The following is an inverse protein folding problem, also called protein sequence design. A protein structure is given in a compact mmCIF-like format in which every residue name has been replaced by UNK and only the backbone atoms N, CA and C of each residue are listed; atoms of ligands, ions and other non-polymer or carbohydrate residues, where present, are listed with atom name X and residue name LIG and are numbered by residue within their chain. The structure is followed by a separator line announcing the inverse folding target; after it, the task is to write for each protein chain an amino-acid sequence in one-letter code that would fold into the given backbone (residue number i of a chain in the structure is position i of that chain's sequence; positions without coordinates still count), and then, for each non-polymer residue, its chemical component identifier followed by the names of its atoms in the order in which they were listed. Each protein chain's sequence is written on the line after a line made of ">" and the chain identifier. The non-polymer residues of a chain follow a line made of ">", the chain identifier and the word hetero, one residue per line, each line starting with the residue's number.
data_IF_300607985887
#
_entry.id   IF_300607985887
#
_cell.length_a   1.000
_cell.length_b   1.000
_cell.length_c   1.000
_cell.angle_alpha   90.00
_cell.angle_beta   90.00
_cell.angle_gamma   90.00
#
_symmetry.space_group_name_H-M   'P 1'
#
loop_
_entity.id
_entity.type
_entity.pdbx_description
1 polymer ?
#
# COMPACT_ATOMS: atom_id res chain seq x y z
N UNK A 1 -39.84 3.84 -15.17
CA UNK A 1 -38.52 4.73 -16.24
C UNK A 1 -38.12 3.55 -17.09
N UNK A 2 -39.09 2.62 -17.73
CA UNK A 2 -38.82 2.01 -19.24
C UNK A 2 -38.61 2.66 -20.49
N UNK A 3 -39.34 3.38 -20.52
CA UNK A 3 -39.66 4.18 -21.54
C UNK A 3 -37.73 4.40 -22.53
N UNK A 4 -37.05 3.59 -23.31
CA UNK A 4 -36.34 3.74 -23.67
C UNK A 4 -36.04 5.69 -25.12
N UNK A 5 -34.88 5.80 -24.84
CA UNK A 5 -35.21 6.90 -25.65
C UNK A 5 -36.14 7.04 -26.97
N UNK A 6 -37.20 7.72 -26.53
CA UNK A 6 -38.47 7.85 -27.19
C UNK A 6 -37.53 8.39 -29.00
N UNK A 7 -37.23 7.38 -29.94
CA UNK A 7 -36.79 7.26 -31.11
C UNK A 7 -37.37 8.59 -31.62
N UNK A 8 -36.09 9.54 -32.02
CA UNK A 8 -36.67 11.12 -32.34
C UNK A 8 -36.98 10.87 -33.57
N UNK A 9 -38.43 11.36 -33.54
CA UNK A 9 -39.17 10.92 -34.75
C UNK A 9 -39.15 12.84 -35.98
N UNK A 10 -38.17 12.69 -36.82
CA UNK A 10 -38.17 13.56 -37.65
C UNK A 10 -38.99 13.96 -38.15
N UNK A 11 -39.43 15.54 -37.10
CA UNK A 11 -40.76 15.96 -38.02
C UNK A 11 -40.61 16.47 -39.33
N UNK A 12 -41.19 15.46 -39.94
CA UNK A 12 -41.68 16.20 -41.84
C UNK A 12 -43.35 16.22 -41.24
N UNK A 13 -43.86 17.17 -41.73
CA UNK A 13 -45.33 17.73 -41.80
C UNK A 13 -45.48 17.70 -43.09
N UNK A 14 -46.75 16.17 -43.32
CA UNK A 14 -48.02 16.30 -44.14
C UNK A 14 -48.82 14.89 -43.19
N UNK A 15 -50.20 15.10 -44.14
CA UNK A 15 -51.24 13.99 -42.87
C UNK A 15 -51.77 13.29 -44.08
N UNK A 16 -51.36 11.85 -43.98
CA UNK A 16 -52.17 10.68 -44.00
C UNK A 16 -51.38 9.67 -44.17
N UNK A 17 -51.39 8.17 -43.89
CA UNK A 17 -52.81 7.45 -43.38
C UNK A 17 -52.81 6.46 -42.31
N UNK A 18 -54.29 5.91 -41.49
CA UNK A 18 -54.13 5.29 -40.49
C UNK A 18 -53.40 3.74 -40.87
N UNK A 19 -52.31 3.81 -40.80
CA UNK A 19 -51.50 2.44 -40.74
C UNK A 19 -50.96 1.74 -39.60
N UNK A 20 -52.17 0.66 -39.38
CA UNK A 20 -51.90 -0.73 -38.41
C UNK A 20 -50.61 -0.87 -38.51
N UNK A 21 -49.85 -0.66 -37.60
CA UNK A 21 -48.72 -0.71 -37.39
C UNK A 21 -48.42 -2.16 -36.02
N UNK A 22 -48.30 -3.38 -36.99
CA UNK A 22 -48.48 -4.73 -36.02
C UNK A 22 -46.80 -4.38 -35.83
N UNK A 23 -46.68 -3.94 -34.47
CA UNK A 23 -45.53 -3.85 -33.81
C UNK A 23 -44.81 -5.16 -33.06
N UNK A 24 -44.26 -5.99 -34.51
CA UNK A 24 -43.47 -7.14 -34.12
C UNK A 24 -42.52 -7.05 -33.33
N UNK A 25 -42.51 -7.58 -32.09
CA UNK A 25 -41.59 -7.30 -31.16
C UNK A 25 -40.18 -8.45 -31.31
N UNK A 26 -39.24 -8.27 -31.22
CA UNK A 26 -38.07 -8.82 -31.48
C UNK A 26 -38.05 -10.47 -30.79
N UNK A 27 -38.10 -11.93 -31.20
CA UNK A 27 -38.05 -12.80 -29.64
C UNK A 27 -36.86 -12.68 -28.71
N UNK A 28 -36.12 -12.19 -29.08
CA UNK A 28 -35.02 -11.75 -27.76
C UNK A 28 -35.44 -10.44 -27.15
N UNK A 29 -36.51 -10.06 -27.24
CA UNK A 29 -36.88 -9.03 -25.89
C UNK A 29 -37.38 -9.90 -24.41
N UNK A 30 -37.57 -11.37 -25.02
CA UNK A 30 -37.60 -11.95 -23.61
C UNK A 30 -36.86 -12.77 -22.98
N UNK A 31 -35.50 -12.88 -23.61
CA UNK A 31 -33.99 -13.19 -23.11
C UNK A 31 -33.27 -12.71 -22.15
N UNK A 32 -32.63 -13.33 -21.41
CA UNK A 32 -31.52 -12.23 -20.87
C UNK A 32 -30.45 -12.09 -21.43
N UNK A 33 -29.65 -11.21 -21.05
CA UNK A 33 -28.72 -10.52 -21.39
C UNK A 33 -27.08 -11.68 -21.81
N UNK A 34 -27.70 -12.72 -20.89
CA UNK A 34 -26.63 -13.60 -21.02
C UNK A 34 -27.09 -14.53 -21.84
N UNK A 35 -27.76 -14.99 -22.60
CA UNK A 35 -28.27 -15.85 -23.59
C UNK A 35 -28.08 -15.08 -24.81
N UNK A 36 -27.83 -13.87 -25.32
CA UNK A 36 -27.83 -12.61 -25.94
C UNK A 36 -26.44 -12.96 -27.04
N UNK A 37 -26.39 -13.53 -27.84
CA UNK A 37 -25.35 -13.00 -29.08
C UNK A 37 -24.21 -11.99 -28.48
N UNK A 38 -22.94 -11.63 -28.68
CA UNK A 38 -22.21 -10.80 -28.51
C UNK A 38 -22.90 -9.32 -29.25
N UNK A 39 -22.60 -9.73 -30.25
CA UNK A 39 -23.49 -8.78 -31.59
C UNK A 39 -25.00 -8.25 -31.23
N UNK A 40 -25.78 -9.17 -30.16
CA UNK A 40 -26.98 -8.49 -29.99
C UNK A 40 -26.76 -7.70 -28.59
N UNK A 41 -25.67 -8.16 -27.42
CA UNK A 41 -25.49 -7.59 -26.20
C UNK A 41 -24.78 -6.13 -26.81
N UNK A 42 -23.74 -5.78 -28.09
CA UNK A 42 -23.51 -4.78 -28.38
C UNK A 42 -24.81 -3.65 -29.01
N UNK A 43 -26.04 -4.55 -29.75
CA UNK A 43 -27.72 -3.98 -29.67
C UNK A 43 -27.93 -3.52 -28.73
N UNK A 44 -28.38 -4.20 -27.66
CA UNK A 44 -28.56 -3.24 -26.72
C UNK A 44 -27.78 -2.61 -25.82
N UNK A 45 -26.91 -2.24 -25.64
CA UNK A 45 -25.85 -1.18 -25.65
C UNK A 45 -26.02 -0.07 -26.53
N UNK A 46 -25.76 -0.41 -27.78
CA UNK A 46 -26.40 0.84 -28.60
C UNK A 46 -27.53 1.63 -28.61
N UNK A 47 -28.74 0.73 -27.76
CA UNK A 47 -29.97 1.41 -27.53
C UNK A 47 -30.36 1.86 -25.92
N UNK A 48 -28.75 2.37 -25.31
CA UNK A 48 -28.59 2.35 -24.49
C UNK A 48 -29.09 1.83 -23.02
N UNK A 49 -28.95 0.60 -23.29
CA UNK A 49 -29.24 -0.06 -22.03
C UNK A 49 -28.26 -0.98 -21.99
N UNK A 50 -28.16 -0.58 -20.04
CA UNK A 50 -27.29 -1.41 -19.14
C UNK A 50 -27.75 -2.99 -19.54
N UNK A 51 -26.23 -3.84 -18.42
CA UNK A 51 -27.17 -5.50 -18.31
C UNK A 51 -28.02 -5.36 -16.76
N UNK A 52 -28.26 -4.00 -15.94
CA UNK A 52 -28.71 -3.84 -15.09
C UNK A 52 -30.67 -3.30 -16.02
N UNK A 53 -30.32 -2.43 -16.75
CA UNK A 53 -32.15 -1.50 -16.89
C UNK A 53 -32.50 -2.31 -18.14
N UNK A 54 -31.50 -3.46 -18.93
CA UNK A 54 -32.08 -4.92 -19.97
C UNK A 54 -33.01 -5.76 -18.95
N UNK A 55 -32.07 -6.27 -17.54
CA UNK A 55 -32.94 -7.06 -17.08
C UNK A 55 -34.11 -6.76 -16.48
N UNK A 56 -34.33 -5.46 -15.73
CA UNK A 56 -35.24 -4.59 -15.09
C UNK A 56 -36.49 -4.45 -16.35
N UNK A 57 -35.90 -3.75 -17.75
CA UNK A 57 -37.50 -3.88 -18.42
C UNK A 57 -38.01 -4.89 -19.56
N UNK A 58 -36.68 -5.51 -19.90
CA UNK A 58 -37.15 -6.82 -20.25
C UNK A 58 -37.46 -8.05 -20.02
N UNK A 59 -36.65 -8.70 -18.90
CA UNK A 59 -36.72 -9.78 -18.17
C UNK A 59 -36.25 -9.67 -16.76
N UNK A 60 -37.22 -9.81 -15.71
CA UNK A 60 -36.60 -9.20 -13.97
C UNK A 60 -35.99 -10.63 -14.12
N UNK A 61 -36.78 -11.78 -14.48
CA UNK A 61 -36.29 -12.84 -13.47
C UNK A 61 -34.85 -13.68 -13.61
N UNK A 62 -34.36 -12.82 -15.09
CA UNK A 62 -32.95 -12.73 -15.27
C UNK A 62 -31.85 -13.23 -13.93
N UNK A 63 -30.76 -14.02 -13.91
CA UNK A 63 -29.70 -13.79 -12.82
C UNK A 63 -28.83 -13.03 -13.45
N UNK A 64 -27.84 -12.50 -12.91
CA UNK A 64 -26.50 -11.88 -13.31
C UNK A 64 -25.67 -12.61 -14.27
N UNK A 65 -25.08 -11.99 -15.31
CA UNK A 65 -24.05 -12.73 -15.84
C UNK A 65 -22.95 -13.15 -15.48
N UNK A 66 -22.47 -14.79 -15.45
CA UNK A 66 -21.31 -14.83 -14.22
C UNK A 66 -20.45 -14.44 -14.86
N UNK A 67 -19.16 -14.23 -14.42
CA UNK A 67 -18.15 -13.84 -14.83
C UNK A 67 -18.26 -12.19 -15.33
N UNK A 68 -19.02 -11.41 -15.39
CA UNK A 68 -19.18 -9.91 -15.32
C UNK A 68 -19.50 -9.06 -13.55
N UNK A 69 -18.93 -7.76 -13.82
CA UNK A 69 -19.09 -7.45 -12.08
C UNK A 69 -20.41 -7.05 -12.14
N UNK A 70 -20.97 -7.05 -11.00
CA UNK A 70 -22.43 -6.29 -10.77
C UNK A 70 -22.05 -4.68 -10.74
N UNK A 71 -23.29 -4.35 -11.13
CA UNK A 71 -23.06 -2.62 -10.39
C UNK A 71 -22.81 -2.25 -9.32
N UNK A 72 -22.82 -2.55 -8.37
CA UNK A 72 -22.21 -2.43 -6.91
C UNK A 72 -21.17 -3.34 -6.55
N UNK A 73 -19.98 -3.52 -8.03
CA UNK A 73 -18.79 -3.97 -7.27
C UNK A 73 -17.63 -3.41 -6.93
N UNK A 74 -16.91 -3.54 -6.44
CA UNK A 74 -16.16 -2.30 -6.32
C UNK A 74 -15.34 -1.69 -7.55
N UNK A 75 -14.72 -0.61 -7.74
CA UNK A 75 -14.26 -0.07 -9.24
C UNK A 75 -13.64 -0.80 -9.23
N UNK A 76 -11.80 -1.26 -8.62
CA UNK A 76 -11.15 -1.94 -8.84
C UNK A 76 -11.28 -3.60 -9.47
N UNK A 77 -12.51 -3.41 -8.78
CA UNK A 77 -12.83 -5.07 -9.17
C UNK A 77 -13.11 -4.81 -10.99
N UNK A 78 -14.30 -3.86 -11.31
CA UNK A 78 -14.67 -3.86 -12.74
C UNK A 78 -13.52 -3.37 -13.54
N UNK A 79 -12.29 -2.94 -12.86
CA UNK A 79 -11.05 -2.46 -13.55
C UNK A 79 -10.32 -3.73 -13.74
N UNK A 80 -10.27 -4.62 -12.93
CA UNK A 80 -9.64 -5.67 -13.66
C UNK A 80 -9.97 -6.86 -14.35
N UNK A 81 -11.50 -6.52 -14.24
CA UNK A 81 -12.45 -7.37 -15.32
C UNK A 81 -12.53 -6.65 -16.51
N UNK A 82 -12.09 -5.53 -16.37
CA UNK A 82 -11.51 -4.31 -17.89
C UNK A 82 -10.19 -5.02 -18.55
N UNK A 83 -9.69 -4.95 -17.97
CA UNK A 83 -8.00 -5.34 -18.27
C UNK A 83 -8.04 -6.80 -18.24
N UNK A 84 -8.89 -7.85 -18.27
CA UNK A 84 -8.48 -9.47 -18.24
C UNK A 84 -9.71 -9.81 -19.28
N UNK A 85 -10.76 -9.18 -19.69
CA UNK A 85 -12.00 -9.06 -20.77
C UNK A 85 -11.60 -8.83 -22.16
N UNK A 86 -11.50 -7.04 -22.52
CA UNK A 86 -11.57 -6.80 -23.24
C UNK A 86 -10.07 -7.07 -23.92
N UNK A 87 -8.64 -6.75 -23.51
CA UNK A 87 -7.48 -7.46 -23.78
C UNK A 87 -7.19 -8.54 -24.22
N UNK A 88 -7.80 -9.29 -23.08
CA UNK A 88 -7.06 -10.95 -23.68
C UNK A 88 -7.69 -11.42 -25.13
N UNK A 89 -8.64 -10.29 -25.52
CA UNK A 89 -9.19 -11.36 -27.34
C UNK A 89 -8.60 -10.61 -28.40
N UNK A 90 -8.16 -11.41 -29.29
CA UNK A 90 -7.68 -10.88 -30.55
C UNK A 90 -8.40 -9.96 -31.49
N UNK A 91 -8.19 -8.83 -31.92
CA UNK A 91 -8.45 -7.93 -32.46
C UNK A 91 -9.91 -8.57 -33.63
N UNK A 92 -9.83 -9.75 -33.85
CA UNK A 92 -10.38 -10.34 -34.96
C UNK A 92 -11.99 -10.58 -34.55
N UNK A 93 -11.89 -11.22 -32.89
CA UNK A 93 -12.97 -11.81 -32.44
C UNK A 93 -13.37 -10.45 -31.86
N UNK A 94 -13.30 -9.77 -31.97
CA UNK A 94 -14.29 -8.03 -31.40
C UNK A 94 -15.35 -8.28 -32.41
N UNK A 95 -16.59 -7.99 -31.98
CA UNK A 95 -17.64 -7.33 -32.84
C UNK A 95 -17.43 -6.02 -33.82
N UNK A 96 -17.85 -5.86 -34.77
CA UNK A 96 -17.74 -4.28 -35.45
C UNK A 96 -18.00 -3.54 -34.79
N UNK A 97 -18.96 -3.31 -33.86
CA UNK A 97 -19.51 -2.37 -33.13
C UNK A 97 -18.45 -2.00 -31.88
N UNK A 98 -17.62 -3.05 -31.58
CA UNK A 98 -16.31 -2.98 -30.66
C UNK A 98 -14.94 -2.21 -30.93
N UNK A 99 -14.89 -2.48 -32.07
CA UNK A 99 -13.96 -2.83 -32.83
C UNK A 99 -14.21 -1.11 -33.37
N UNK A 100 -15.21 -0.31 -33.95
CA UNK A 100 -15.32 0.94 -33.96
C UNK A 100 -15.35 2.08 -32.67
N UNK A 101 -15.62 1.61 -31.34
CA UNK A 101 -15.76 2.02 -30.51
C UNK A 101 -14.01 2.43 -30.26
N UNK A 102 -13.40 1.31 -30.00
CA UNK A 102 -11.43 1.11 -29.90
C UNK A 102 -11.08 2.06 -30.92
N UNK A 103 -11.52 2.00 -32.57
CA UNK A 103 -10.98 2.84 -33.20
C UNK A 103 -11.54 4.82 -33.28
N UNK A 104 -12.75 5.21 -32.61
CA UNK A 104 -12.76 6.21 -31.73
C UNK A 104 -11.81 6.83 -30.75
N UNK A 105 -11.06 5.87 -30.09
CA UNK A 105 -10.37 6.00 -28.81
C UNK A 105 -8.79 5.90 -29.38
N UNK A 106 -8.56 5.49 -30.82
CA UNK A 106 -7.24 5.89 -31.37
C UNK A 106 -6.81 4.55 -31.64
N UNK A 107 -7.27 3.01 -31.06
CA UNK A 107 -6.95 2.45 -31.52
C UNK A 107 -6.78 1.65 -32.71
N UNK A 108 -6.22 0.91 -33.48
CA UNK A 108 -5.80 0.07 -34.80
C UNK A 108 -5.49 -0.91 -34.40
N UNK A 109 -5.53 -2.02 -35.22
CA UNK A 109 -5.49 -3.23 -35.49
C UNK A 109 -4.01 -3.99 -35.03
N UNK A 110 -2.96 -2.99 -35.83
CA UNK A 110 -2.30 -3.02 -35.40
C UNK A 110 -1.17 -3.08 -33.96
N UNK A 111 -2.08 -1.99 -33.42
CA UNK A 111 -1.92 -1.22 -31.89
C UNK A 111 -1.78 -2.08 -31.22
N UNK A 112 -3.61 -3.02 -31.41
CA UNK A 112 -3.99 -3.79 -30.78
C UNK A 112 -3.08 -5.18 -29.93
N UNK A 113 -2.41 -5.76 -31.12
CA UNK A 113 -1.29 -6.68 -31.25
C UNK A 113 -0.14 -6.46 -30.61
N UNK A 114 0.59 -4.75 -30.86
CA UNK A 114 1.25 -4.61 -29.72
C UNK A 114 1.08 -4.07 -28.45
N UNK A 115 -0.09 -3.94 -27.94
CA UNK A 115 -0.81 -3.37 -26.55
C UNK A 115 -0.30 -1.97 -26.80
N UNK A 116 0.06 -1.35 -27.84
CA UNK A 116 0.51 0.22 -28.04
C UNK A 116 -0.61 1.09 -28.16
N UNK A 117 -1.09 1.57 -26.13
CA UNK A 117 -2.23 1.97 -25.86
C UNK A 117 -2.22 3.25 -26.59
N UNK A 118 -3.30 3.74 -27.21
CA UNK A 118 -3.68 4.91 -27.13
C UNK A 118 -3.41 6.10 -26.90
N UNK A 119 -3.27 7.47 -27.09
CA UNK A 119 -2.86 8.75 -26.22
C UNK A 119 -4.34 8.87 -25.75
N UNK A 120 -5.63 8.73 -25.84
CA UNK A 120 -6.79 8.82 -25.12
C UNK A 120 -6.79 8.18 -23.72
N UNK A 121 -6.11 7.07 -23.65
CA UNK A 121 -6.11 6.55 -22.57
C UNK A 121 -4.85 7.29 -21.14
N UNK A 122 -4.43 8.14 -21.91
CA UNK A 122 -3.52 9.13 -21.05
C UNK A 122 -4.37 10.15 -20.28
N UNK A 123 -5.36 10.46 -21.07
CA UNK A 123 -6.49 11.56 -21.06
C UNK A 123 -7.28 11.03 -19.76
N UNK A 124 -7.75 12.41 -19.14
CA UNK A 124 -8.84 12.47 -17.99
C UNK A 124 -9.95 12.14 -19.01
N UNK A 125 -10.91 11.36 -18.00
CA UNK A 125 -12.61 11.72 -18.54
C UNK A 125 -13.11 12.53 -19.68
N UNK A 126 -12.67 13.77 -19.09
CA UNK A 126 -13.58 15.28 -18.92
C UNK A 126 -12.23 16.21 -19.86
N UNK A 127 -11.34 14.89 -20.54
CA UNK A 127 -10.44 15.56 -22.03
C UNK A 127 -10.84 14.83 -22.86
N UNK A 128 -11.89 14.04 -23.05
CA UNK A 128 -12.00 12.91 -24.13
C UNK A 128 -13.22 14.01 -24.89
N UNK A 129 -13.12 13.90 -26.51
CA UNK A 129 -14.23 14.32 -27.05
C UNK A 129 -15.37 13.61 -26.40
N UNK A 130 -16.59 14.39 -27.28
CA UNK A 130 -18.11 13.59 -26.75
C UNK A 130 -17.93 12.10 -27.30
N UNK A 131 -17.46 12.49 -28.19
CA UNK A 131 -17.66 11.18 -29.41
C UNK A 131 -16.69 9.89 -28.65
N UNK A 132 -15.69 10.01 -27.76
CA UNK A 132 -14.80 9.29 -27.15
C UNK A 132 -15.41 8.92 -26.06
N UNK A 133 -16.24 9.49 -25.44
CA UNK A 133 -16.55 9.25 -24.02
C UNK A 133 -18.21 8.33 -24.34
N UNK A 134 -18.61 8.50 -25.42
CA UNK A 134 -19.95 7.99 -25.90
C UNK A 134 -19.29 6.69 -26.41
N UNK A 135 -18.21 6.27 -27.12
CA UNK A 135 -17.08 5.29 -27.61
C UNK A 135 -16.81 4.23 -25.82
N UNK A 136 -16.33 5.02 -25.07
CA UNK A 136 -15.90 4.15 -23.88
C UNK A 136 -16.84 3.79 -22.82
N UNK A 137 -17.98 4.11 -23.18
CA UNK A 137 -19.39 3.93 -22.36
C UNK A 137 -19.46 3.04 -22.81
N UNK A 138 -19.52 3.11 -24.48
CA UNK A 138 -20.25 1.67 -25.21
C UNK A 138 -19.64 0.57 -24.90
N UNK A 139 -18.10 0.61 -24.73
CA UNK A 139 -17.46 -0.73 -24.50
C UNK A 139 -17.41 -0.90 -22.65
N UNK A 140 -18.11 -0.14 -22.04
CA UNK A 140 -18.76 -0.19 -20.08
C UNK A 140 -17.75 0.52 -19.58
N UNK A 141 -16.80 1.33 -20.08
CA UNK A 141 -15.97 2.58 -18.84
C UNK A 141 -17.05 3.38 -18.62
N UNK A 142 -17.16 3.78 -17.13
CA UNK A 142 -17.81 5.25 -16.43
C UNK A 142 -16.14 6.21 -16.14
N UNK A 143 -16.72 7.05 -15.64
CA UNK A 143 -15.55 7.46 -15.48
C UNK A 143 -14.96 7.70 -14.08
N UNK A 144 -15.34 6.52 -13.26
CA UNK A 144 -14.59 6.00 -12.30
C UNK A 144 -13.45 5.22 -12.91
N UNK A 145 -13.90 3.99 -13.33
CA UNK A 145 -13.17 3.16 -14.37
C UNK A 145 -12.02 3.53 -15.30
N UNK A 146 -12.73 4.53 -15.76
CA UNK A 146 -11.39 5.21 -17.01
C UNK A 146 -9.77 5.86 -16.21
N UNK A 147 -10.68 6.46 -15.15
CA UNK A 147 -9.50 7.51 -14.42
C UNK A 147 -9.08 6.38 -13.13
N UNK A 148 -9.29 5.02 -13.52
CA UNK A 148 -8.19 4.39 -12.64
C UNK A 148 -8.99 4.12 -11.43
N UNK A 149 -10.47 4.30 -10.89
CA UNK A 149 -10.70 4.39 -9.48
C UNK A 149 -9.85 5.20 -8.62
N UNK A 150 -9.47 6.26 -9.08
CA UNK A 150 -8.36 7.23 -8.40
C UNK A 150 -9.44 7.79 -7.05
N UNK A 151 -11.01 8.33 -7.05
CA UNK A 151 -12.05 8.65 -6.11
C UNK A 151 -12.75 7.56 -5.59
N UNK A 152 -12.78 6.18 -6.11
CA UNK A 152 -13.74 5.13 -5.87
C UNK A 152 -12.82 4.36 -5.23
N UNK A 153 -11.16 4.30 -4.92
CA UNK A 153 -10.94 3.49 -4.46
C UNK A 153 -9.38 3.67 -3.40
N UNK A 154 -9.07 3.33 -2.57
CA UNK A 154 -8.05 3.57 -1.76
C UNK A 154 -6.40 3.73 -2.44
N UNK A 155 -5.88 5.17 -2.21
CA UNK A 155 -4.26 4.83 -3.13
C UNK A 155 -3.28 3.62 -3.07
N UNK A 156 -3.78 3.11 -1.78
CA UNK A 156 -2.40 1.94 -1.22
C UNK A 156 -3.04 0.93 -2.11
N UNK A 157 -4.23 0.36 -2.15
CA UNK A 157 -4.84 -0.81 -2.77
C UNK A 157 -4.57 -0.37 -4.59
N UNK A 158 -4.55 0.47 -5.10
CA UNK A 158 -4.48 1.13 -6.55
C UNK A 158 -2.87 0.43 -6.38
N UNK A 159 -1.79 0.86 -5.70
CA UNK A 159 -0.63 0.69 -5.41
C UNK A 159 0.06 -0.49 -5.85
N UNK A 160 -0.89 -1.17 -4.49
CA UNK A 160 -0.73 -2.81 -4.41
C UNK A 160 -0.93 -3.27 -5.60
N UNK A 161 -2.02 -3.15 -6.09
CA UNK A 161 -2.86 -4.10 -7.64
C UNK A 161 -1.55 -3.95 -8.39
N UNK A 162 -0.78 -2.28 -8.72
CA UNK A 162 -0.24 -2.16 -9.52
C UNK A 162 1.29 -2.66 -9.96
N UNK A 163 1.83 -2.53 -8.46
CA UNK A 163 2.94 -3.30 -7.88
C UNK A 163 3.13 -4.70 -8.31
N UNK A 164 1.66 -5.43 -8.22
CA UNK A 164 1.72 -7.03 -8.17
C UNK A 164 1.67 -6.98 -9.64
N UNK A 165 0.75 -6.52 -10.38
CA UNK A 165 0.96 -6.25 -11.90
C UNK A 165 2.22 -6.24 -12.70
N UNK A 166 3.04 -5.44 -12.48
CA UNK A 166 4.33 -4.64 -13.22
C UNK A 166 5.53 -5.63 -12.33
N UNK A 167 5.51 -6.45 -10.76
CA UNK A 167 6.26 -7.20 -10.75
C UNK A 167 6.52 -8.87 -11.02
N UNK A 168 4.75 -9.20 -11.99
CA UNK A 168 4.73 -10.72 -12.33
C UNK A 168 5.63 -10.10 -13.90
N UNK A 169 5.78 -9.16 -14.65
CA UNK A 169 6.38 -8.76 -16.02
C UNK A 169 7.66 -8.71 -15.86
N UNK A 170 8.47 -9.75 -17.14
CA UNK A 170 9.56 -9.57 -17.28
C UNK A 170 9.53 -8.38 -18.43
N UNK A 171 11.11 -7.72 -18.53
CA UNK A 171 11.38 -6.71 -19.98
C UNK A 171 11.20 -7.15 -20.63
N UNK A 172 11.80 -8.76 -21.20
CA UNK A 172 11.61 -8.87 -22.11
C UNK A 172 10.65 -9.56 -22.84
N UNK A 173 9.34 -9.81 -22.01
CA UNK A 173 7.62 -9.99 -22.17
C UNK A 173 7.24 -9.09 -22.42
N UNK A 174 7.87 -7.60 -22.42
CA UNK A 174 6.67 -5.99 -22.62
C UNK A 174 7.13 -6.42 -24.29
N UNK A 175 6.54 -5.79 -24.50
CA UNK A 175 6.20 -5.44 -25.84
C UNK A 175 6.76 -4.06 -25.81
N UNK A 176 7.28 -3.87 -27.77
CA UNK A 176 8.53 -2.61 -27.41
C UNK A 176 8.05 -1.59 -27.24
N UNK A 177 6.69 -0.69 -27.80
CA UNK A 177 6.23 0.82 -27.41
C UNK A 177 5.86 0.28 -26.42
N UNK A 178 5.78 -0.37 -25.29
CA UNK A 178 5.80 0.10 -24.06
C UNK A 178 6.87 0.06 -23.08
N UNK A 179 8.26 -0.95 -23.32
CA UNK A 179 9.14 -0.20 -23.27
C UNK A 179 9.97 0.63 -23.60
N UNK A 180 9.61 1.32 -25.22
CA UNK A 180 9.87 2.66 -25.24
C UNK A 180 9.09 3.87 -24.23
N UNK A 181 8.24 3.60 -24.17
CA UNK A 181 7.46 4.54 -22.73
C UNK A 181 8.26 4.45 -21.92
N UNK A 182 8.25 3.07 -21.19
CA UNK A 182 9.22 3.14 -19.84
C UNK A 182 10.70 3.76 -20.39
N UNK A 183 11.22 3.44 -21.08
CA UNK A 183 12.54 4.44 -21.68
C UNK A 183 12.33 6.04 -21.37
N UNK A 184 11.30 6.37 -21.70
CA UNK A 184 11.28 7.80 -21.35
C UNK A 184 11.48 8.04 -20.03
N UNK A 185 10.23 7.52 -19.20
CA UNK A 185 10.66 7.22 -17.73
C UNK A 185 12.25 7.05 -17.29
N UNK A 186 13.31 6.77 -18.17
CA UNK A 186 14.15 6.47 -17.46
C UNK A 186 14.52 5.25 -17.47
N UNK A 187 14.00 4.06 -17.56
CA UNK A 187 14.05 2.30 -17.07
C UNK A 187 14.59 1.90 -18.35
N UNK A 188 14.94 1.01 -18.56
CA UNK A 188 16.18 0.05 -18.79
C UNK A 188 16.00 -1.30 -18.32
N UNK A 189 16.47 -2.24 -19.31
CA UNK A 189 16.02 -3.77 -18.72
C UNK A 189 16.67 -3.85 -17.93
N UNK A 190 18.26 -3.53 -17.34
CA UNK A 190 18.87 -3.91 -16.35
C UNK A 190 18.09 -3.33 -14.86
N UNK A 191 17.71 -1.82 -14.63
CA UNK A 191 17.23 -1.20 -13.94
C UNK A 191 15.63 -1.81 -13.69
N UNK A 192 14.97 -2.38 -14.57
CA UNK A 192 13.77 -2.63 -14.43
C UNK A 192 14.51 -4.27 -13.69
N UNK A 193 14.92 -5.38 -14.08
CA UNK A 193 15.09 -6.36 -13.55
C UNK A 193 15.70 -6.30 -12.58
N UNK A 194 16.71 -5.43 -11.80
CA UNK A 194 16.89 -5.01 -11.01
C UNK A 194 16.60 -4.14 -9.79
N UNK A 195 15.06 -3.84 -10.11
CA UNK A 195 14.29 -3.25 -9.20
C UNK A 195 14.83 -1.98 -9.04
N UNK A 196 15.96 -1.13 -9.60
CA UNK A 196 16.35 0.22 -9.41
C UNK A 196 15.28 1.23 -10.26
N UNK A 197 14.43 1.54 -9.10
CA UNK A 197 13.48 2.34 -9.97
C UNK A 197 14.26 3.82 -10.60
N UNK A 198 13.59 3.90 -11.65
CA UNK A 198 14.44 5.34 -13.02
C UNK A 198 15.07 6.38 -11.65
N UNK A 199 16.26 6.38 -11.74
CA UNK A 199 17.45 7.24 -10.94
C UNK A 199 17.03 8.52 -10.76
N UNK A 200 15.48 8.97 -11.31
CA UNK A 200 15.42 10.32 -10.93
C UNK A 200 13.57 10.35 -10.24
N UNK A 201 13.32 9.69 -9.35
CA UNK A 201 11.70 9.76 -8.95
C UNK A 201 11.52 11.14 -8.98
N UNK A 202 11.27 11.94 -10.07
CA UNK A 202 10.61 13.10 -10.26
C UNK A 202 9.48 12.79 -9.38
N UNK A 203 8.85 13.88 -8.70
CA UNK A 203 6.82 13.76 -8.55
C UNK A 203 6.75 13.99 -9.29
N UNK A 204 5.35 13.57 -9.05
CA UNK A 204 4.43 13.27 -10.60
C UNK A 204 4.33 14.86 -11.28
N UNK A 205 3.94 15.79 -10.03
CA UNK A 205 3.94 17.14 -10.57
C UNK A 205 5.39 18.07 -11.62
N UNK A 206 6.57 17.20 -11.04
CA UNK A 206 7.86 17.46 -11.83
C UNK A 206 8.06 17.17 -13.29
N UNK A 207 6.90 16.07 -13.74
CA UNK A 207 7.22 15.12 -15.07
C UNK A 207 6.44 15.95 -16.17
N UNK A 208 7.32 16.14 -16.58
CA UNK A 208 7.15 16.43 -18.44
C UNK A 208 5.57 16.13 -18.83
N UNK A 209 5.18 16.95 -19.62
CA UNK A 209 3.91 16.11 -20.35
C UNK A 209 3.93 14.53 -20.76
N UNK A 210 5.22 14.25 -21.66
CA UNK A 210 5.35 12.88 -22.39
C UNK A 210 5.42 11.93 -20.99
N UNK A 211 6.44 12.23 -20.06
CA UNK A 211 6.18 11.64 -18.99
C UNK A 211 5.22 11.37 -18.17
N UNK A 212 4.22 12.30 -17.98
CA UNK A 212 2.93 12.45 -17.31
C UNK A 212 1.87 10.89 -18.24
N UNK A 213 1.96 11.50 -19.48
CA UNK A 213 1.55 10.30 -20.84
C UNK A 213 2.16 9.02 -20.86
N UNK A 214 3.03 8.07 -20.56
CA UNK A 214 3.86 7.28 -20.08
C UNK A 214 3.54 6.92 -18.31
N UNK A 215 3.38 7.44 -17.48
CA UNK A 215 2.94 7.23 -16.33
C UNK A 215 1.71 6.86 -16.29
N UNK A 216 1.11 7.41 -16.82
CA UNK A 216 -1.17 7.20 -16.59
C UNK A 216 -1.21 5.66 -17.99
N UNK A 217 0.04 5.52 -18.91
CA UNK A 217 -0.42 4.36 -19.91
C UNK A 217 -0.15 3.09 -19.18
N UNK A 218 1.05 3.70 -18.23
CA UNK A 218 1.45 2.14 -17.02
C UNK A 218 0.30 2.25 -16.11
N UNK A 219 -0.57 2.76 -15.81
CA UNK A 219 -1.58 2.44 -14.92
C UNK A 219 -1.79 3.25 -14.22
N UNK A 220 -0.68 4.37 -14.08
CA UNK A 220 -0.42 5.06 -12.35
C UNK A 220 -1.29 6.59 -12.60
N UNK A 221 -1.53 6.71 -11.64
CA UNK A 221 -2.21 8.08 -11.28
C UNK A 221 -1.60 8.75 -10.34
N UNK A 222 -1.61 10.40 -10.42
CA UNK A 222 -0.45 11.03 -9.50
C UNK A 222 0.06 11.03 -8.41
N UNK A 223 -1.38 10.48 -7.38
CA UNK A 223 -0.97 10.15 -6.27
C UNK A 223 -0.69 8.39 -6.16
N UNK A 224 -0.68 7.18 -6.86
CA UNK A 224 0.08 6.13 -6.90
C UNK A 224 1.80 6.42 -7.42
N UNK A 225 1.67 7.40 -8.40
CA UNK A 225 3.16 7.68 -8.79
C UNK A 225 4.23 7.81 -7.49
N UNK A 226 3.54 8.63 -6.61
CA UNK A 226 4.12 9.31 -5.60
C UNK A 226 4.06 8.59 -4.45
N UNK A 227 3.51 7.25 -4.60
CA UNK A 227 3.72 6.16 -3.60
C UNK A 227 2.87 6.61 -2.31
N UNK A 228 1.45 6.98 -3.11
CA UNK A 228 -0.16 7.40 -1.89
C UNK A 228 0.69 8.41 -0.66
N UNK A 229 1.24 10.10 -1.12
CA UNK A 229 1.66 10.59 0.46
C UNK A 229 0.22 11.15 0.85
N UNK A 230 -0.48 11.28 0.11
CA UNK A 230 -2.13 12.03 1.17
C UNK A 230 -2.54 10.36 1.95
N UNK A 231 -1.80 9.28 1.95
CA UNK A 231 -2.75 7.87 2.40
C UNK A 231 -2.54 7.81 3.90
N UNK A 232 -3.46 7.80 4.67
CA UNK A 232 -2.94 7.69 6.36
C UNK A 232 -1.55 7.00 6.74
N UNK A 233 -1.13 7.62 7.83
CA UNK A 233 0.14 6.90 7.93
C UNK A 233 0.14 5.48 8.39
N UNK A 234 -0.72 5.12 8.88
CA UNK A 234 -1.02 4.03 9.82
C UNK A 234 -1.32 2.86 8.18
N UNK A 235 -2.33 3.38 7.33
CA UNK A 235 -2.40 2.58 6.31
C UNK A 235 -1.05 2.46 5.31
N UNK A 236 -0.24 3.44 5.28
CA UNK A 236 1.05 3.26 4.18
C UNK A 236 1.87 2.37 5.52
N UNK A 237 2.03 2.36 6.29
CA UNK A 237 2.92 1.78 7.15
C UNK A 237 2.53 0.40 7.04
N UNK A 238 1.30 -0.35 7.25
CA UNK A 238 0.27 -1.44 7.30
C UNK A 238 1.23 -1.95 5.78
N UNK A 239 0.93 -1.46 4.95
CA UNK A 239 1.23 -1.94 3.43
C UNK A 239 2.69 -1.99 3.28
N UNK A 240 3.38 -1.15 3.98
CA UNK A 240 5.11 -1.54 3.76
C UNK A 240 5.08 -3.12 4.58
N UNK A 241 4.62 -3.49 5.99
CA UNK A 241 4.63 -4.22 6.52
C UNK A 241 4.18 -5.77 6.05
N UNK A 242 3.25 -5.72 5.36
CA UNK A 242 2.73 -6.51 4.18
C UNK A 242 3.39 -6.89 3.04
N UNK A 243 3.93 -5.76 2.49
CA UNK A 243 4.80 -5.98 1.31
C UNK A 243 6.10 -6.70 1.68
N UNK A 244 6.98 -6.82 2.77
CA UNK A 244 8.12 -7.02 3.02
C UNK A 244 8.33 -8.36 4.15
N UNK A 245 6.88 -8.66 4.45
CA UNK A 245 6.26 -9.88 5.63
C UNK A 245 6.99 -10.98 5.48
N UNK A 246 6.15 -11.49 3.73
CA UNK A 246 6.43 -12.48 3.59
C UNK A 246 7.07 -12.95 2.37
N UNK A 247 8.24 -11.70 1.90
CA UNK A 247 9.48 -11.84 1.00
C UNK A 247 10.36 -12.35 1.23
N UNK A 248 11.21 -13.44 0.80
CA UNK A 248 12.13 -14.15 1.25
C UNK A 248 13.28 -13.19 0.63
N UNK A 249 14.34 -13.20 1.75
CA UNK A 249 15.66 -12.25 0.88
C UNK A 249 16.16 -12.20 -0.52
N UNK A 250 16.17 -13.73 -1.04
CA UNK A 250 16.16 -14.38 -2.41
C UNK A 250 14.94 -13.88 -3.37
N UNK A 251 14.18 -13.64 -2.92
CA UNK A 251 13.28 -12.86 -3.66
C UNK A 251 13.16 -11.61 -3.92
N UNK A 252 13.51 -10.47 -3.03
CA UNK A 252 14.04 -9.39 -3.10
C UNK A 252 14.36 -8.87 -4.40
N UNK A 253 14.53 -7.72 -5.31
CA UNK A 253 15.24 -7.10 -6.09
C UNK A 253 16.51 -6.94 -5.36
N UNK A 254 17.77 -6.56 -6.81
CA UNK A 254 19.28 -6.64 -6.50
C UNK A 254 19.07 -5.03 -5.56
N UNK A 255 18.27 -4.09 -6.24
CA UNK A 255 18.19 -2.77 -5.85
C UNK A 255 17.51 -2.67 -3.98
N UNK A 256 16.63 -3.49 -3.84
CA UNK A 256 15.86 -3.63 -2.74
C UNK A 256 16.91 -4.54 -1.34
N UNK A 257 17.50 -5.60 -2.00
CA UNK A 257 18.50 -6.19 -1.09
C UNK A 257 19.75 -5.49 -0.68
N UNK A 258 20.29 -4.18 -1.74
CA UNK A 258 20.76 -3.53 -1.56
C UNK A 258 20.57 -1.92 -0.65
N UNK A 259 19.35 -1.73 -0.88
CA UNK A 259 18.78 -0.78 -0.50
C UNK A 259 18.51 -1.05 1.67
N UNK A 260 17.98 -2.80 1.44
CA UNK A 260 18.10 -3.74 2.85
C UNK A 260 19.41 -3.61 3.93
N UNK A 261 20.51 -3.73 2.80
CA UNK A 261 21.79 -3.97 3.21
C UNK A 261 22.49 -2.81 3.47
N UNK A 262 21.91 -1.21 3.24
CA UNK A 262 22.43 -0.39 3.88
C UNK A 262 21.63 0.37 4.74
N UNK A 263 20.60 -0.29 4.88
CA UNK A 263 20.14 -0.26 6.74
C UNK A 263 20.23 -1.22 7.55
N UNK A 264 21.30 -2.03 7.45
CA UNK A 264 22.25 -3.25 7.99
C UNK A 264 21.31 -4.70 8.15
N UNK A 265 20.50 -4.63 7.32
CA UNK A 265 19.75 -6.43 6.77
C UNK A 265 20.86 -7.37 6.42
N UNK A 266 20.88 -8.22 6.37
CA UNK A 266 21.40 -9.36 5.72
C UNK A 266 20.31 -10.62 5.67
N UNK A 267 20.80 -11.30 5.01
CA UNK A 267 19.96 -13.03 4.66
C UNK A 267 19.66 -13.73 6.43
N UNK A 268 20.41 -13.57 7.34
CA UNK A 268 20.41 -13.94 8.32
C UNK A 268 19.75 -12.78 9.23
N UNK A 269 19.63 -11.55 9.35
CA UNK A 269 18.94 -10.59 10.15
C UNK A 269 17.35 -10.70 9.74
N UNK A 270 17.25 -11.31 8.43
CA UNK A 270 15.74 -10.93 7.55
C UNK A 270 14.71 -11.84 8.08
N UNK A 271 15.75 -13.35 7.97
CA UNK A 271 14.68 -14.03 9.20
C UNK A 271 13.95 -14.16 10.21
N UNK A 272 14.50 -13.04 10.98
CA UNK A 272 14.14 -12.55 12.03
C UNK A 272 13.05 -11.40 12.11
N UNK A 273 13.00 -10.93 10.90
CA UNK A 273 11.67 -9.77 10.58
C UNK A 273 12.45 -8.70 10.51
N UNK A 274 11.65 -7.53 9.89
CA UNK A 274 12.24 -5.87 9.25
C UNK A 274 12.79 -5.14 10.02
N UNK A 275 12.60 -5.37 11.21
CA UNK A 275 12.95 -4.20 12.64
C UNK A 275 14.31 -4.78 13.37
N UNK A 276 14.61 -5.83 12.88
CA UNK A 276 15.61 -6.36 13.84
C UNK A 276 17.47 -6.08 13.48
N UNK A 277 17.35 -4.44 12.83
CA UNK A 277 18.50 -3.91 12.48
C UNK A 277 19.25 -2.26 13.21
N UNK A 278 20.07 -2.17 13.50
CA UNK A 278 20.50 -1.12 14.34
C UNK A 278 19.45 0.31 13.81
N UNK A 279 19.49 0.16 12.17
CA UNK A 279 19.07 0.90 11.36
C UNK A 279 17.68 1.58 11.62
N UNK A 280 17.19 0.11 11.73
CA UNK A 280 15.44 0.52 12.37
C UNK A 280 15.50 0.91 13.55
N UNK A 281 16.27 1.20 14.00
CA UNK A 281 16.09 1.82 15.52
C UNK A 281 16.30 2.93 15.76
N UNK A 282 17.36 3.66 14.97
CA UNK A 282 17.58 5.35 15.04
C UNK A 282 16.14 5.94 14.15
N UNK A 283 16.27 6.55 14.44
CA UNK A 283 15.20 8.06 14.25
C UNK A 283 15.80 8.56 12.60
N UNK A 284 14.14 8.95 12.13
CA UNK A 284 14.30 9.05 11.02
C UNK A 284 15.66 10.42 10.48
N UNK A 285 15.77 11.23 11.86
CA UNK A 285 16.72 12.13 11.36
C UNK A 285 18.31 11.83 11.77
N UNK A 286 18.42 10.76 12.52
CA UNK A 286 19.58 9.74 13.27
C UNK A 286 20.06 9.22 11.98
N UNK A 287 19.23 8.80 10.78
CA UNK A 287 19.99 7.95 9.68
C UNK A 287 20.68 9.08 8.79
N UNK A 288 21.63 8.79 7.84
CA UNK A 288 22.67 9.05 7.14
C UNK A 288 21.83 9.58 5.95
N UNK A 289 22.37 10.57 5.25
CA UNK A 289 21.74 11.41 3.51
C UNK A 289 21.48 10.03 2.85
N UNK A 290 21.87 9.04 2.94
CA UNK A 290 22.43 7.26 2.05
C UNK A 290 21.35 6.65 2.61
N UNK A 291 21.17 6.66 3.67
CA UNK A 291 20.29 5.27 4.52
C UNK A 291 18.60 6.30 4.32
N UNK A 292 18.54 7.47 4.42
CA UNK A 292 17.17 7.89 4.02
C UNK A 292 16.61 8.07 2.71
N UNK A 293 17.69 7.70 1.86
CA UNK A 293 17.50 7.56 0.59
C UNK A 293 17.36 6.37 0.07
N UNK A 294 18.10 5.08 0.73
CA UNK A 294 17.11 4.14 0.57
C UNK A 294 15.83 3.61 1.16
N UNK A 295 15.59 4.45 2.47
CA UNK A 295 14.48 4.19 3.10
C UNK A 295 13.28 4.58 2.37
N UNK A 296 13.31 5.54 1.82
CA UNK A 296 12.25 6.39 0.79
C UNK A 296 12.31 5.27 -0.41
N UNK A 297 12.85 4.90 -0.69
CA UNK A 297 13.23 4.26 -1.93
C UNK A 297 12.64 2.95 -2.18
N UNK A 298 12.90 2.23 -0.60
CA UNK A 298 11.78 1.25 0.33
C UNK A 298 10.18 1.53 -0.01
N UNK A 299 10.31 2.75 0.17
CA UNK A 299 8.64 3.08 0.40
C UNK A 299 8.53 4.22 1.89
N UNK A 300 9.60 3.65 2.45
CA UNK A 300 9.38 4.53 4.01
C UNK A 300 9.17 5.87 3.78
N UNK A 301 8.73 6.70 4.63
CA UNK A 301 8.79 8.17 4.30
C UNK A 301 9.03 8.50 6.60
N UNK A 302 9.81 9.84 6.94
CA UNK A 302 9.96 10.25 8.40
C UNK A 302 8.81 9.73 9.16
N UNK A 303 7.23 9.79 8.67
CA UNK A 303 6.18 9.04 9.58
C UNK A 303 6.16 7.75 9.53
N UNK A 304 6.15 7.01 8.49
CA UNK A 304 5.89 5.69 8.28
C UNK A 304 7.50 4.63 9.11
N UNK A 305 8.52 5.27 9.32
CA UNK A 305 9.66 4.64 9.40
C UNK A 305 9.66 4.28 10.72
N UNK A 306 9.15 4.67 12.02
CA UNK A 306 8.59 4.65 12.75
C UNK A 306 7.50 3.84 13.52
N UNK A 307 6.39 3.50 12.42
CA UNK A 307 5.59 3.20 12.55
C UNK A 307 4.08 4.50 12.62
N UNK A 308 3.90 5.55 12.54
CA UNK A 308 3.74 6.59 12.80
C UNK A 308 3.85 7.25 13.93
N UNK A 309 4.50 7.31 14.77
CA UNK A 309 4.70 8.10 16.28
C UNK A 309 6.02 9.31 15.66
N UNK A 310 5.13 10.32 15.14
CA UNK A 310 5.93 11.80 14.24
C UNK A 310 5.98 12.92 15.97
N UNK A 311 5.79 12.41 16.93
CA UNK A 311 6.42 12.94 18.22
C UNK A 311 7.49 12.27 18.77
N UNK A 312 8.20 11.54 17.78
CA UNK A 312 9.05 10.32 18.55
C UNK A 312 10.03 11.16 19.26
N UNK A 313 10.66 11.66 20.10
CA UNK A 313 12.14 12.36 19.94
C UNK A 313 12.05 13.99 20.75
N UNK A 314 10.57 14.29 20.78
CA UNK A 314 10.49 15.86 21.05
C UNK A 314 10.63 15.72 22.70
N UNK A 315 11.17 16.20 23.35
CA UNK A 315 11.34 16.66 24.94
C UNK A 315 10.25 16.86 24.80
N UNK A 316 9.23 16.51 25.65
CA UNK A 316 7.54 16.66 26.22
C UNK A 316 8.07 17.27 27.51
N UNK A 317 9.07 18.40 27.58
CA UNK A 317 9.01 19.14 28.77
C UNK A 317 7.80 20.64 28.87
N UNK A 318 6.45 20.09 27.96
CA UNK A 318 5.30 20.31 28.18
C UNK A 318 4.00 20.34 29.10
N UNK A 319 3.46 20.60 29.84
CA UNK A 319 2.61 20.33 30.84
C UNK A 319 1.41 20.63 29.82
N UNK A 320 0.67 19.53 29.30
CA UNK A 320 0.22 19.92 28.28
C UNK A 320 -0.53 17.98 29.12
N UNK A 321 -1.73 18.29 29.61
CA UNK A 321 -3.07 17.59 30.06
C UNK A 321 -3.65 17.34 28.63
N UNK A 322 -2.87 16.06 27.67
CA UNK A 322 -3.32 14.86 27.18
C UNK A 322 -3.98 14.33 27.40
N UNK A 323 -5.56 14.41 27.16
CA UNK A 323 -6.70 13.60 27.22
C UNK A 323 -6.63 12.15 27.27
N UNK A 324 -6.14 11.23 28.37
CA UNK A 324 -6.20 9.95 28.34
C UNK A 324 -7.14 8.77 26.97
N UNK A 325 -7.90 9.99 26.38
CA UNK A 325 -8.89 8.77 25.44
C UNK A 325 -8.20 8.42 23.97
N UNK A 326 -6.53 8.06 24.57
CA UNK A 326 -5.89 7.95 22.85
C UNK A 326 -5.37 6.69 23.44
N UNK A 327 -5.13 5.75 24.45
CA UNK A 327 -4.41 4.23 24.90
C UNK A 327 -5.13 3.57 24.31
N UNK A 328 -6.19 3.52 23.77
CA UNK A 328 -6.97 2.39 23.45
C UNK A 328 -6.83 1.22 22.25
N UNK A 329 -5.90 1.67 21.05
CA UNK A 329 -5.92 0.62 20.18
C UNK A 329 -4.88 0.06 19.79
N UNK A 330 -3.54 0.55 20.15
CA UNK A 330 -2.37 0.23 19.81
C UNK A 330 -1.64 -0.62 20.99
N UNK A 331 -2.19 -1.40 21.14
CA UNK A 331 -1.53 -2.67 22.27
C UNK A 331 -0.41 -3.16 21.54
N UNK A 332 -0.05 -3.28 20.19
CA UNK A 332 1.12 -4.02 19.41
C UNK A 332 1.82 -2.73 19.04
N UNK A 333 2.47 -1.68 19.87
CA UNK A 333 3.32 -0.57 19.34
C UNK A 333 4.40 -1.28 19.92
N UNK A 334 5.77 -0.87 18.87
CA UNK A 334 7.06 -1.28 20.12
C UNK A 334 6.98 0.36 20.37
N UNK A 335 7.31 0.07 21.82
CA UNK A 335 8.18 1.36 22.49
C UNK A 335 9.46 2.13 22.39
N UNK A 336 9.91 2.47 22.30
CA UNK A 336 11.28 3.48 22.70
C UNK A 336 11.52 4.35 23.71
N UNK A 337 12.07 3.95 24.71
CA UNK A 337 11.95 4.98 25.71
C UNK A 337 13.77 5.21 26.49
N UNK A 338 13.97 5.91 27.40
CA UNK A 338 15.45 6.46 27.58
C UNK A 338 15.16 5.85 29.38
N UNK A 339 16.23 5.45 29.76
CA UNK A 339 16.07 5.10 30.80
C UNK A 339 17.88 6.13 31.50
N UNK A 340 17.84 7.13 31.94
CA UNK A 340 18.75 8.05 32.38
C UNK A 340 18.97 7.28 33.77
N UNK A 341 20.60 6.61 33.80
CA UNK A 341 20.67 6.52 35.28
C UNK A 341 22.12 7.58 35.49
N UNK A 342 21.24 8.51 36.91
CA UNK A 342 21.80 9.39 37.16
C UNK A 342 23.96 9.11 38.34
N UNK A 343 24.41 8.22 37.65
CA UNK A 343 25.09 7.60 38.41
C UNK A 343 26.64 7.14 37.74
N UNK A 344 27.76 7.32 37.97
CA UNK A 344 28.84 7.08 37.51
C UNK A 344 28.84 5.50 37.09
N UNK A 345 29.37 5.20 35.54
CA UNK A 345 29.47 4.14 34.97
C UNK A 345 30.49 2.88 36.34
N UNK A 346 31.56 4.04 36.99
CA UNK A 346 32.29 3.37 37.59
C UNK A 346 31.52 2.90 39.38
N UNK A 347 30.74 3.82 39.54
CA UNK A 347 29.98 2.63 40.68
C UNK A 347 28.82 1.50 39.89
N UNK A 348 28.64 1.27 38.77
CA UNK A 348 27.59 0.24 38.39
C UNK A 348 28.34 -0.36 38.04
N UNK A 349 29.57 -0.57 37.69
CA UNK A 349 30.00 -2.03 36.78
C UNK A 349 31.33 -2.60 37.90
N UNK A 350 31.52 -1.82 38.77
CA UNK A 350 32.57 -1.93 40.05
C UNK A 350 34.35 -2.10 39.31
N UNK A 351 34.17 -2.40 38.29
CA UNK A 351 35.63 -2.68 37.73
C UNK A 351 35.80 -2.06 36.11
N UNK A 352 35.46 -1.75 35.29
CA UNK A 352 35.68 -1.41 34.56
C UNK A 352 35.96 0.57 33.83
N UNK A 353 37.04 0.52 34.14
CA UNK A 353 37.90 2.20 34.52
C UNK A 353 37.94 2.17 32.94
N UNK A 354 37.67 3.06 31.88
CA UNK A 354 38.54 3.77 30.65
C UNK A 354 38.29 2.94 29.47
N UNK A 355 37.17 2.61 29.03
CA UNK A 355 36.72 1.55 27.70
C UNK A 355 35.63 2.67 27.44
N UNK A 356 35.31 2.96 26.41
CA UNK A 356 34.68 3.75 25.37
C UNK A 356 33.36 2.23 25.33
N UNK A 357 31.85 3.12 25.47
CA UNK A 357 31.03 2.02 25.95
C UNK A 357 30.91 1.05 24.93
N UNK A 358 31.16 1.39 23.34
CA UNK A 358 31.34 0.80 21.81
C UNK A 358 31.90 -0.68 22.06
N UNK A 359 32.40 -0.88 23.35
CA UNK A 359 33.37 -2.06 23.42
C UNK A 359 33.29 -3.00 24.28
N UNK A 360 31.81 -2.71 25.00
CA UNK A 360 31.12 -3.64 26.03
C UNK A 360 31.17 -4.90 25.74
N UNK A 361 31.83 -5.81 26.27
CA UNK A 361 31.26 -7.21 26.39
C UNK A 361 29.90 -7.46 26.33
N UNK A 362 29.39 -8.45 25.57
CA UNK A 362 27.70 -8.75 25.41
C UNK A 362 27.27 -9.14 26.54
N UNK A 363 27.66 -9.69 27.85
CA UNK A 363 27.14 -9.87 29.27
C UNK A 363 26.83 -8.87 29.41
N UNK A 364 27.20 -7.56 28.88
CA UNK A 364 27.08 -5.84 29.87
C UNK A 364 25.56 -5.42 29.46
N UNK A 365 25.34 -5.66 27.67
CA UNK A 365 23.96 -4.71 27.35
C UNK A 365 22.81 -6.32 27.88
N UNK A 366 23.11 -7.47 28.63
CA UNK A 366 22.46 -8.07 29.20
C UNK A 366 21.88 -7.72 30.55
N UNK A 367 22.96 -7.10 31.35
CA UNK A 367 22.92 -6.55 32.55
C UNK A 367 22.16 -5.53 32.62
N UNK A 368 21.57 -4.14 31.66
CA UNK A 368 20.99 -3.30 31.24
C UNK A 368 19.56 -4.02 30.70
N UNK A 369 19.33 -4.73 30.01
CA UNK A 369 18.41 -5.02 29.59
C UNK A 369 17.83 -6.02 30.70
N UNK A 370 18.42 -6.61 31.46
CA UNK A 370 17.72 -6.88 32.76
C UNK A 370 17.32 -6.08 33.54
N UNK A 371 18.23 -4.98 33.86
CA UNK A 371 17.66 -3.75 34.69
C UNK A 371 16.95 -3.07 34.34
N UNK A 372 16.56 -2.94 33.41
CA UNK A 372 15.82 -2.42 32.82
C UNK A 372 13.60 -2.89 32.79
N UNK A 373 13.70 -4.19 32.58
CA UNK A 373 13.31 -5.15 32.25
C UNK A 373 12.64 -4.91 33.68
N UNK A 374 13.19 -5.23 35.03
CA UNK A 374 13.04 -4.95 36.53
C UNK A 374 12.76 -3.98 36.75
N UNK A 375 13.17 -2.47 35.92
CA UNK A 375 12.50 -1.41 36.48
C UNK A 375 10.79 -1.57 36.00
N UNK A 376 10.76 -1.88 34.83
CA UNK A 376 9.21 -1.58 34.63
C UNK A 376 8.48 -3.11 35.08
N UNK A 377 8.87 -4.03 35.37
CA UNK A 377 8.14 -5.24 34.94
C UNK A 377 8.23 -5.98 36.88
N UNK A 378 8.88 -5.60 37.46
CA UNK A 378 9.41 -6.25 38.85
C UNK A 378 8.89 -4.98 39.90
N UNK A 379 8.13 -3.82 39.87
CA UNK A 379 7.59 -3.36 40.69
C UNK A 379 8.90 -3.29 41.94
N UNK A 380 9.95 -2.85 41.68
CA UNK A 380 10.83 -2.81 42.76
C UNK A 380 10.28 -2.16 43.78
N UNK A 381 11.03 -2.76 45.48
CA UNK A 381 11.01 -1.71 46.42
C UNK A 381 10.97 -0.20 46.52
N UNK A 382 10.49 0.43 47.26
CA UNK A 382 11.12 1.69 46.90
C UNK A 382 12.62 2.15 47.45
N UNK A 383 12.95 2.89 46.74
CA UNK A 383 14.20 3.39 47.12
C UNK A 383 14.35 3.39 48.89
N UNK A 384 15.45 2.80 49.54
CA UNK A 384 15.86 2.45 50.70
C UNK A 384 17.09 2.48 50.78
N UNK A 385 17.90 2.70 52.30
CA UNK A 385 19.13 2.85 52.73
C UNK A 385 19.72 1.59 53.18
N UNK A 386 18.55 0.27 53.81
CA UNK A 386 18.62 -0.59 53.89
C UNK A 386 18.88 -1.90 52.41
N UNK A 387 20.09 -2.61 52.85
CA UNK A 387 20.33 -3.65 51.34
C UNK A 387 19.79 -4.49 51.42
N UNK A 388 18.61 -4.63 52.68
CA UNK A 388 17.80 -6.23 52.43
C UNK A 388 16.43 -5.68 52.16
N UNK A 389 16.18 -4.79 52.03
CA UNK A 389 15.00 -4.26 50.95
C UNK A 389 15.22 -4.20 49.89
N UNK A 390 16.42 -4.96 49.10
CA UNK A 390 16.82 -5.44 47.84
C UNK A 390 16.68 -6.75 47.87
N UNK A 391 17.19 -7.75 48.28
CA UNK A 391 17.47 -8.85 48.22
C UNK A 391 16.86 -9.98 49.08
N UNK A 392 16.30 -10.86 48.84
CA UNK A 392 15.43 -11.98 49.80
C UNK A 392 16.35 -12.56 50.43
N UNK A 393 15.70 -13.67 51.36
CA UNK A 393 16.50 -14.28 52.42
C UNK A 393 18.09 -15.23 51.84
N UNK A 394 17.82 -15.54 50.41
CA UNK A 394 18.67 -16.29 49.72
C UNK A 394 19.47 -15.36 49.22
N UNK A 395 19.31 -14.03 49.28
CA UNK A 395 20.67 -12.73 48.44
C UNK A 395 20.03 -13.00 47.05
N UNK A 396 19.31 -12.90 46.50
CA UNK A 396 18.44 -12.54 45.35
C UNK A 396 17.80 -11.44 45.03
N UNK A 397 18.11 -10.45 44.02
CA UNK A 397 17.37 -9.37 44.43
C UNK A 397 15.41 -9.37 44.30
N UNK A 398 14.74 -8.85 44.41
CA UNK A 398 13.67 -8.89 45.30
C UNK A 398 13.31 -8.38 43.85
N UNK A 399 11.67 -9.27 43.37
CA UNK A 399 11.06 -9.08 42.45
C UNK A 399 9.59 -9.41 43.02
N UNK A 400 8.79 -8.13 43.11
CA UNK A 400 7.13 -8.19 43.87
C UNK A 400 6.34 -9.04 42.41
N UNK A 401 6.21 -8.36 41.25
CA UNK A 401 5.96 -9.23 40.46
C UNK A 401 6.77 -10.12 39.58
N UNK A 402 7.43 -10.88 39.85
CA UNK A 402 8.20 -11.85 39.66
C UNK A 402 7.60 -12.70 38.07
N UNK A 403 6.27 -12.86 38.03
CA UNK A 403 5.89 -13.64 36.98
C UNK A 403 5.63 -12.54 35.75
N UNK A 404 5.77 -11.66 36.55
CA UNK A 404 5.17 -10.27 35.29
C UNK A 404 6.47 -9.88 34.25
N UNK A 405 7.76 -9.92 35.41
CA UNK A 405 9.06 -9.72 34.58
C UNK A 405 9.00 -11.28 33.88
N UNK A 406 9.33 -12.66 34.42
CA UNK A 406 9.63 -13.51 33.81
C UNK A 406 9.19 -13.78 31.83
N UNK A 407 8.08 -13.41 31.82
CA UNK A 407 7.42 -13.15 30.50
C UNK A 407 7.71 -12.26 29.84
N UNK A 408 7.36 -11.26 30.33
CA UNK A 408 7.97 -9.67 29.48
C UNK A 408 9.20 -9.31 29.66
N UNK A 409 10.20 -9.60 30.23
CA UNK A 409 11.67 -8.93 30.43
C UNK A 409 12.34 -9.22 28.73
N UNK A 410 12.23 -10.06 28.13
CA UNK A 410 12.69 -10.67 26.67
C UNK A 410 12.72 -9.62 26.02
N UNK A 411 11.15 -8.69 25.95
CA UNK A 411 10.81 -7.80 25.19
C UNK A 411 11.82 -6.72 25.28
N UNK A 412 12.96 -6.42 26.34
CA UNK A 412 13.44 -5.33 26.60
C UNK A 412 14.60 -5.50 26.13
N UNK A 413 15.08 -4.41 24.68
CA UNK A 413 15.76 -4.25 24.08
C UNK A 413 16.86 -3.39 24.29
N UNK A 414 18.18 -3.45 24.50
CA UNK A 414 18.85 -2.07 25.03
C UNK A 414 19.58 -1.44 23.92
N UNK A 415 19.84 -0.49 23.35
CA UNK A 415 20.01 0.32 22.01
C UNK A 415 21.49 0.74 21.90
N UNK A 416 21.39 1.16 22.76
CA UNK A 416 22.76 2.56 23.02
C UNK A 416 23.36 2.43 24.81
N UNK A 417 24.30 2.67 25.11
CA UNK A 417 24.51 3.00 26.12
C UNK A 417 25.73 4.30 26.13
N UNK A 418 25.48 5.48 26.46
CA UNK A 418 26.06 6.72 26.32
C UNK A 418 27.00 7.35 27.41
N UNK A 419 27.98 7.84 27.59
CA UNK A 419 28.86 7.57 28.51
C UNK A 419 28.80 9.17 29.01
N UNK A 420 28.72 9.64 30.67
CA UNK A 420 27.99 10.62 31.31
C UNK A 420 27.68 10.28 32.42
N UNK A 421 26.12 10.10 32.26
CA UNK A 421 24.67 10.02 32.97
C UNK A 421 24.83 8.74 32.45
N UNK A 422 24.54 7.33 32.70
CA UNK A 422 25.00 6.03 32.01
C UNK A 422 22.84 6.43 31.53
N UNK A 423 22.68 6.56 30.28
CA UNK A 423 21.83 6.92 29.38
C UNK A 423 21.19 5.54 28.30
N UNK A 424 20.43 4.88 29.00
CA UNK A 424 19.94 3.31 28.44
C UNK A 424 18.55 3.78 27.04
N UNK A 425 19.21 3.62 26.18
CA UNK A 425 17.98 3.81 25.30
C UNK A 425 17.77 2.12 24.99
N UNK A 426 16.28 2.09 25.03
CA UNK A 426 15.74 0.79 25.19
C UNK A 426 14.59 0.70 24.29
N UNK A 427 14.26 0.00 23.99
CA UNK A 427 12.86 -0.36 23.48
C UNK A 427 12.21 -2.02 23.88
N UNK A 428 10.69 -1.79 23.48
CA UNK A 428 9.69 -3.09 24.16
C UNK A 428 9.33 -2.97 22.64
N UNK A 429 9.73 -4.36 22.62
CA UNK A 429 9.09 -5.17 21.80
C UNK A 429 7.49 -5.37 22.10
N UNK A 430 6.35 -6.00 20.63
CA UNK A 430 5.22 -6.52 20.47
C UNK A 430 5.21 -7.76 21.87
N UNK A 431 3.30 -7.59 22.46
CA UNK A 431 3.53 -8.93 23.23
C UNK A 431 3.90 -10.31 22.15
N UNK A 432 4.55 -10.98 22.52
CA UNK A 432 4.38 -12.48 21.64
C UNK A 432 2.98 -13.34 22.05
N UNK A 433 2.27 -13.13 22.58
CA UNK A 433 0.42 -13.97 22.62
C UNK A 433 -0.14 -12.59 23.17
N UNK A 434 -1.63 -12.80 22.46
CA UNK A 434 -3.02 -11.95 22.78
C UNK A 434 -2.92 -11.88 24.28
N UNK A 435 -2.92 -12.91 24.79
CA UNK A 435 -3.10 -12.67 26.55
C UNK A 435 -2.18 -12.38 27.08
N UNK A 436 -0.77 -11.61 26.39
CA UNK A 436 -0.10 -11.30 27.58
C UNK A 436 -0.67 -9.73 27.90
N UNK A 437 -1.34 -9.79 29.15
CA UNK A 437 -1.33 -8.29 29.12
C UNK A 437 0.00 -7.39 29.30
N UNK A 438 -0.50 -6.16 28.70
CA UNK A 438 0.62 -4.98 29.02
C UNK A 438 1.07 -4.39 30.39
N UNK A 439 2.04 -4.25 30.96
CA UNK A 439 2.51 -3.57 32.09
C UNK A 439 1.66 -2.58 32.29
N UNK A 440 1.08 -2.28 33.48
CA UNK A 440 0.53 -1.37 34.19
C UNK A 440 1.33 -0.18 34.08
N UNK A 441 2.50 -0.25 34.35
CA UNK A 441 3.31 0.83 34.90
C UNK A 441 4.32 1.25 33.27
N UNK A 442 3.18 0.98 32.04
CA UNK A 442 3.76 1.67 30.82
C UNK A 442 2.92 2.93 30.44
N UNK A 443 1.87 2.87 31.15
CA UNK A 443 0.49 3.59 31.27
C UNK A 443 0.59 4.75 32.31
N UNK A 444 0.99 4.46 33.16
CA UNK A 444 1.18 5.29 34.23
C UNK A 444 2.74 6.08 34.26
#
# INVERSE_FOLDING_TARGET
>A
MCEGPEPRQLQIGTPMPTTTSTTVVPATESSCYQDLTEAQQDAVRTLAYSITTWHLCKNPDCSWPEGIPQPTAPCLEVLAWFDSSLYSRSWVDLTDSKRDALELLGWASSRWVEMDYPLSYAQLWSELQPRQQEAATFLGYNVEVWERCERAAPCITRLELLETKWSAISWREMQQPFQDRLKELGYDEKRWTNGDGATLKKAYVDLTDAEKISVRLAGYVSDTWDGCPNAQCEERFNYLKRKYSDIQWSALTVAQRRAWQLLGHNEQLWAGGMMNTISMQLTWEELSLEQRAQAEFLGFSRGTWQGCNDNWGQNSGGNGTQSDDFISTSIERTVRSRMVIRRPFAEVSGNVYGTAVDRLPTSFIQVFEEAVARALFCSNPPLSEDPRTYVDTDGNPLCIQKGIYETQRHRVKVMTVIEGSIIVDFFLARNQTAMELPAPSLFE
#
